data_IF_423520953086
#
_entry.id   IF_423520953086
#
_cell.length_a   1.000
_cell.length_b   1.000
_cell.length_c   1.000
_cell.angle_alpha   90.00
_cell.angle_beta   90.00
_cell.angle_gamma   90.00
#
_symmetry.space_group_name_H-M   'P 1'
#
loop_
_entity.id
_entity.type
_entity.pdbx_description
1 polymer ?
#
# COMPACT_ATOMS: atom_id res chain seq x y z
N UNK A 1 47.85 9.39 43.36
CA UNK A 1 47.02 8.30 44.10
C UNK A 1 46.24 9.00 44.28
N UNK A 2 44.90 9.03 43.70
CA UNK A 2 43.41 9.78 43.89
C UNK A 2 42.54 8.92 44.94
N UNK A 3 41.60 9.47 45.64
CA UNK A 3 41.48 8.36 45.95
C UNK A 3 39.87 7.76 45.81
N UNK A 4 39.79 6.69 45.94
CA UNK A 4 38.20 5.80 44.85
C UNK A 4 37.08 6.08 46.61
N UNK A 5 36.06 6.52 45.76
CA UNK A 5 35.10 6.68 46.50
C UNK A 5 34.18 5.57 46.64
N UNK A 6 33.88 4.69 47.59
CA UNK A 6 32.57 3.60 47.28
C UNK A 6 31.38 3.99 47.10
N UNK A 7 30.95 2.82 45.92
CA UNK A 7 29.75 3.41 45.36
C UNK A 7 28.68 2.22 46.42
N UNK A 8 27.47 2.69 46.84
CA UNK A 8 26.26 2.47 47.42
C UNK A 8 25.53 1.38 46.63
N UNK A 9 24.95 0.02 46.80
CA UNK A 9 24.30 -0.54 45.69
C UNK A 9 22.86 -0.01 45.80
N UNK A 10 22.21 0.15 44.98
CA UNK A 10 20.72 0.60 44.83
C UNK A 10 19.85 -0.87 44.81
N UNK A 11 18.70 -0.63 45.96
CA UNK A 11 17.69 -1.49 46.20
C UNK A 11 16.79 -1.71 45.18
N UNK A 12 16.47 -3.32 44.51
CA UNK A 12 15.95 -3.47 43.76
C UNK A 12 14.10 -3.04 44.12
N UNK A 13 13.90 -2.58 42.73
CA UNK A 13 12.51 -1.75 42.64
C UNK A 13 11.48 -3.34 42.62
N UNK A 14 10.15 -2.50 43.59
CA UNK A 14 9.47 -3.92 43.48
C UNK A 14 8.59 -4.03 42.43
N UNK A 15 8.22 -5.39 41.85
CA UNK A 15 7.59 -5.32 40.59
C UNK A 15 6.50 -5.75 40.95
N UNK A 16 6.05 -4.51 39.20
CA UNK A 16 4.64 -4.24 39.32
C UNK A 16 3.76 -5.46 39.11
N UNK A 17 2.73 -5.64 40.15
CA UNK A 17 1.42 -6.77 39.60
C UNK A 17 0.92 -6.49 38.45
N UNK A 18 0.99 -7.95 37.49
CA UNK A 18 0.58 -7.60 36.32
C UNK A 18 -1.45 -7.52 36.61
N UNK A 19 -1.57 -6.02 35.95
CA UNK A 19 -3.27 -6.00 35.26
C UNK A 19 -3.69 -6.68 34.65
N UNK A 20 -5.18 -7.45 34.93
CA UNK A 20 -5.78 -8.39 34.05
C UNK A 20 -6.31 -7.80 32.74
N UNK A 21 -6.07 -8.17 31.64
CA UNK A 21 -6.05 -7.61 30.15
C UNK A 21 -7.60 -6.91 30.15
N UNK A 22 -8.36 -6.07 29.83
CA UNK A 22 -9.15 -5.27 29.67
C UNK A 22 -9.65 -6.11 29.04
N UNK A 23 -11.43 -6.77 29.04
CA UNK A 23 -12.08 -7.52 28.13
C UNK A 23 -12.48 -6.58 27.06
N UNK A 24 -12.04 -6.96 25.75
CA UNK A 24 -12.07 -5.93 24.92
C UNK A 24 -13.58 -5.16 24.39
N UNK A 25 -14.36 -4.38 24.85
CA UNK A 25 -15.55 -3.88 24.59
C UNK A 25 -15.51 -3.78 23.12
N UNK A 26 -16.47 -4.39 22.11
CA UNK A 26 -16.61 -4.37 20.93
C UNK A 26 -17.44 -3.34 20.63
N UNK A 27 -17.20 -2.73 19.87
CA UNK A 27 -17.72 -1.53 19.10
C UNK A 27 -18.17 -1.68 17.99
N UNK A 28 -19.42 -1.58 17.71
CA UNK A 28 -20.01 -2.00 16.25
C UNK A 28 -19.05 -1.08 15.58
N UNK A 29 -19.00 -1.58 14.42
CA UNK A 29 -18.16 -0.86 12.94
C UNK A 29 -18.95 0.31 12.55
N UNK A 30 -20.26 0.50 12.84
CA UNK A 30 -21.23 1.96 12.39
C UNK A 30 -21.30 1.94 13.56
N UNK A 31 -21.39 3.59 14.04
CA UNK A 31 -22.06 4.19 14.42
C UNK A 31 -23.92 4.18 14.02
N UNK A 32 -24.86 4.43 15.01
CA UNK A 32 -26.03 4.54 14.23
C UNK A 32 -26.22 5.51 12.95
N UNK A 33 -25.74 6.19 13.35
CA UNK A 33 -26.10 7.51 12.03
C UNK A 33 -25.46 7.46 10.67
N UNK A 34 -24.37 6.59 10.56
CA UNK A 34 -23.60 6.05 9.62
C UNK A 34 -24.36 4.72 9.10
N UNK A 35 -24.95 3.56 10.64
CA UNK A 35 -26.25 2.81 9.90
C UNK A 35 -27.80 3.23 9.35
N UNK A 36 -28.22 4.34 9.38
CA UNK A 36 -29.36 4.83 8.91
C UNK A 36 -29.05 5.24 7.35
N UNK A 37 -27.70 6.08 7.24
CA UNK A 37 -27.32 6.24 6.34
C UNK A 37 -27.13 5.23 4.90
N UNK A 38 -26.15 4.75 5.50
CA UNK A 38 -25.97 3.37 4.95
C UNK A 38 -28.20 2.30 4.44
N UNK A 39 -28.58 2.58 5.32
CA UNK A 39 -30.02 1.85 5.10
C UNK A 39 -30.53 2.65 4.29
N UNK A 40 -30.62 3.90 4.41
CA UNK A 40 -31.43 4.89 3.48
C UNK A 40 -30.79 4.50 1.67
N UNK A 41 -29.54 4.54 1.45
CA UNK A 41 -29.03 4.06 0.52
C UNK A 41 -29.68 3.02 -0.27
N UNK A 42 -29.18 1.77 0.66
CA UNK A 42 -29.89 0.43 0.00
C UNK A 42 -31.49 0.75 -0.41
N UNK A 43 -32.16 1.37 0.84
CA UNK A 43 -33.35 1.47 0.16
C UNK A 43 -33.68 2.23 -1.44
N UNK A 44 -32.78 3.26 -1.23
CA UNK A 44 -32.49 4.08 -2.69
C UNK A 44 -32.59 3.31 -3.87
N UNK A 45 -31.44 2.52 -3.72
CA UNK A 45 -30.92 1.42 -4.85
C UNK A 45 -32.08 0.39 -4.95
N UNK A 46 -32.94 -0.32 -4.47
CA UNK A 46 -34.11 -1.13 -4.54
C UNK A 46 -35.10 -0.17 -5.23
N UNK A 47 -35.33 1.08 -4.74
CA UNK A 47 -36.39 1.91 -5.62
C UNK A 47 -36.21 1.67 -6.82
N UNK A 48 -34.84 2.28 -6.93
CA UNK A 48 -34.44 2.01 -8.61
C UNK A 48 -34.16 0.96 -9.37
N UNK A 49 -34.27 -0.21 -8.93
CA UNK A 49 -34.27 -1.12 -9.58
C UNK A 49 -32.64 -2.07 -9.45
N UNK A 50 -31.98 -1.41 -8.87
CA UNK A 50 -30.27 -1.69 -8.71
C UNK A 50 -30.01 -3.04 -7.90
N UNK A 51 -30.93 -3.33 -7.07
CA UNK A 51 -31.03 -4.44 -5.98
C UNK A 51 -32.24 -5.05 -6.03
N UNK A 52 -31.95 -6.41 -5.79
CA UNK A 52 -33.49 -7.02 -5.20
C UNK A 52 -33.38 -7.17 -3.93
N UNK A 53 -34.85 -6.84 -3.44
CA UNK A 53 -35.53 -7.12 -1.90
C UNK A 53 -33.93 -8.07 -1.23
N UNK A 54 -34.16 -9.10 -1.62
CA UNK A 54 -33.52 -10.30 -1.23
C UNK A 54 -31.46 -9.76 -1.09
N UNK A 55 -31.11 -9.05 -2.13
CA UNK A 55 -29.85 -9.05 -2.18
C UNK A 55 -29.75 -7.73 -1.32
N UNK A 56 -31.08 -6.75 -1.06
CA UNK A 56 -30.68 -5.67 -0.04
C UNK A 56 -30.32 -6.29 1.35
N UNK A 57 -31.40 -7.41 1.98
CA UNK A 57 -31.51 -7.73 2.86
C UNK A 57 -29.98 -8.93 3.11
N UNK A 58 -29.79 -9.42 2.24
CA UNK A 58 -28.53 -10.10 2.12
C UNK A 58 -26.94 -8.94 2.63
N UNK A 59 -26.87 -7.56 1.97
CA UNK A 59 -26.40 -6.96 2.08
C UNK A 59 -26.14 -6.09 3.69
N UNK A 60 -27.33 -6.40 4.29
CA UNK A 60 -27.92 -5.53 5.50
C UNK A 60 -27.35 -6.34 6.89
N UNK A 61 -27.65 -7.96 6.72
CA UNK A 61 -27.11 -9.11 7.35
C UNK A 61 -25.55 -8.94 7.20
N UNK A 62 -24.99 -8.74 6.15
CA UNK A 62 -23.61 -9.54 6.12
C UNK A 62 -22.69 -7.64 6.74
N UNK A 63 -23.51 -6.62 6.70
CA UNK A 63 -23.22 -5.46 7.69
C UNK A 63 -23.23 -5.61 8.68
N UNK A 64 -24.16 -6.04 9.66
CA UNK A 64 -24.71 -6.29 10.64
C UNK A 64 -23.87 -7.45 11.30
N UNK A 65 -23.14 -8.41 10.66
CA UNK A 65 -22.63 -9.55 11.00
C UNK A 65 -21.21 -9.00 11.61
N UNK A 66 -21.17 -9.16 12.84
CA UNK A 66 -19.72 -9.09 13.36
C UNK A 66 -18.56 -9.33 12.88
N UNK A 67 -17.35 -8.59 12.59
CA UNK A 67 -16.26 -8.96 11.52
C UNK A 67 -15.73 -10.38 11.91
N UNK A 68 -14.99 -10.86 13.24
CA UNK A 68 -15.16 -12.07 13.57
C UNK A 68 -16.28 -13.57 12.95
N UNK A 69 -17.50 -13.16 12.69
CA UNK A 69 -18.19 -13.86 11.67
C UNK A 69 -18.74 -13.73 10.61
N UNK A 70 -17.74 -12.72 9.79
CA UNK A 70 -17.58 -12.67 8.62
C UNK A 70 -17.22 -13.51 7.55
N UNK A 71 -18.08 -14.24 6.84
CA UNK A 71 -17.27 -15.07 5.89
C UNK A 71 -15.98 -14.33 5.01
N UNK A 72 -15.22 -14.86 5.38
CA UNK A 72 -13.82 -14.68 4.28
C UNK A 72 -13.75 -14.49 2.57
N UNK A 73 -14.73 -13.95 2.12
CA UNK A 73 -15.03 -13.76 0.53
C UNK A 73 -13.29 -13.83 -0.71
N UNK A 74 -12.08 -13.92 0.37
CA UNK A 74 -10.63 -13.51 -0.24
C UNK A 74 -10.82 -14.67 -0.83
N UNK A 75 -10.02 -14.63 -1.99
CA UNK A 75 -9.11 -15.65 -2.93
C UNK A 75 -8.20 -16.79 -1.88
N UNK A 76 -8.09 -17.84 -1.67
CA UNK A 76 -7.09 -18.58 -0.88
C UNK A 76 -5.58 -18.16 -1.09
N UNK A 77 -5.53 -17.43 -2.29
CA UNK A 77 -3.47 -17.17 -2.99
C UNK A 77 -3.87 -15.68 -2.15
N UNK A 78 -4.77 -14.67 -1.89
CA UNK A 78 -4.71 -13.52 -0.92
C UNK A 78 -4.81 -13.55 0.12
N UNK A 79 -5.24 -14.57 1.27
CA UNK A 79 -5.29 -14.96 2.55
C UNK A 79 -3.69 -15.71 2.56
N UNK A 80 -3.20 -16.31 2.01
CA UNK A 80 -1.55 -16.61 1.53
C UNK A 80 -0.72 -15.45 1.70
N UNK A 81 -1.35 -14.93 0.95
CA UNK A 81 -0.03 -13.64 0.86
C UNK A 81 -0.07 -12.89 2.03
N UNK A 82 -1.36 -12.21 2.49
CA UNK A 82 -1.91 -11.71 3.61
C UNK A 82 -1.20 -12.29 4.70
N UNK A 83 -0.85 -13.83 5.00
CA UNK A 83 -0.64 -14.37 6.31
C UNK A 83 1.21 -14.60 5.89
N UNK A 84 2.01 -13.96 4.61
CA UNK A 84 2.84 -13.75 4.51
C UNK A 84 3.67 -12.71 4.77
N UNK A 85 2.60 -11.75 5.18
CA UNK A 85 2.88 -10.24 5.24
C UNK A 85 3.22 -9.16 4.54
N UNK A 86 2.28 -9.30 2.97
CA UNK A 86 2.07 -9.14 2.15
C UNK A 86 0.62 -8.23 2.00
N UNK A 87 0.25 -7.54 3.34
CA UNK A 87 -0.77 -7.62 3.80
C UNK A 87 -1.22 -5.95 2.86
N UNK A 88 -2.08 -5.69 2.00
CA UNK A 88 -2.41 -4.61 1.37
C UNK A 88 -2.23 -3.03 2.55
N UNK A 89 -1.92 -2.25 2.59
CA UNK A 89 -1.69 -1.00 3.82
C UNK A 89 -2.64 -0.22 3.41
N UNK A 90 -3.01 -0.01 4.61
CA UNK A 90 -4.16 1.48 4.27
C UNK A 90 -3.06 2.92 4.02
N UNK A 91 -3.44 3.77 3.24
CA UNK A 91 -3.36 5.38 2.61
C UNK A 91 -2.45 5.81 4.16
N UNK A 92 -3.30 5.86 4.95
CA UNK A 92 -2.89 6.36 6.17
C UNK A 92 -1.12 5.55 6.79
N UNK A 93 -1.11 4.59 5.88
CA UNK A 93 -0.20 3.49 7.16
C UNK A 93 1.02 4.36 5.94
N UNK A 94 1.05 4.68 4.83
CA UNK A 94 2.34 4.61 4.16
C UNK A 94 3.11 6.39 4.96
N UNK A 95 3.99 6.21 5.09
CA UNK A 95 5.23 7.31 5.23
C UNK A 95 6.13 7.77 4.68
N UNK A 96 5.63 8.78 3.69
CA UNK A 96 6.59 9.08 2.67
C UNK A 96 7.76 10.58 3.04
N UNK A 97 8.56 10.50 2.86
CA UNK A 97 9.46 11.59 3.19
C UNK A 97 9.91 12.42 2.06
N UNK A 98 10.01 13.62 1.52
CA UNK A 98 9.86 14.17 1.18
C UNK A 98 11.46 15.16 0.73
N UNK A 99 12.02 14.63 1.50
CA UNK A 99 13.49 15.58 2.18
C UNK A 99 13.23 17.38 2.11
N UNK A 100 11.86 17.61 2.13
CA UNK A 100 11.64 19.17 2.19
C UNK A 100 10.73 19.51 3.77
N UNK A 101 11.16 20.57 4.79
CA UNK A 101 10.58 20.93 6.04
C UNK A 101 9.54 21.26 5.76
N UNK A 102 8.92 21.93 4.57
CA UNK A 102 7.35 22.30 4.33
C UNK A 102 6.96 22.07 3.12
N UNK A 103 5.69 21.37 3.41
CA UNK A 103 5.04 21.19 2.46
C UNK A 103 4.15 22.07 0.96
N UNK A 104 4.68 21.80 0.07
CA UNK A 104 3.85 22.77 -0.12
C UNK A 104 2.34 21.82 -0.87
N UNK A 105 1.78 22.91 -1.24
CA UNK A 105 0.07 22.07 -2.32
C UNK A 105 0.34 21.23 -3.38
N UNK A 106 1.32 21.57 -3.99
CA UNK A 106 1.63 20.52 -5.22
C UNK A 106 2.57 18.86 -4.19
N UNK A 107 3.13 19.20 -3.58
CA UNK A 107 3.51 17.78 -2.65
C UNK A 107 2.40 17.41 -2.51
N UNK A 108 1.31 17.95 -1.24
CA UNK A 108 -0.13 17.37 -0.93
C UNK A 108 -0.46 16.21 -1.90
N UNK A 109 -0.75 16.99 -3.00
CA UNK A 109 -1.25 16.69 -3.95
C UNK A 109 -0.66 15.38 -4.43
N UNK A 110 0.57 15.24 -4.53
CA UNK A 110 1.72 14.06 -4.84
C UNK A 110 0.89 13.26 -3.94
N UNK A 111 1.32 13.52 -2.51
CA UNK A 111 1.10 12.60 -1.60
C UNK A 111 0.40 11.99 -1.87
N UNK A 112 -0.78 12.93 -1.61
CA UNK A 112 -1.99 12.00 -1.85
C UNK A 112 -2.43 10.80 -2.61
N UNK A 113 -2.20 11.59 -4.41
CA UNK A 113 -1.87 10.83 -5.51
C UNK A 113 -1.03 9.25 -5.10
N UNK A 114 0.05 9.61 -4.71
CA UNK A 114 0.92 8.51 -4.14
C UNK A 114 0.67 7.34 -3.39
N UNK A 115 -0.17 7.49 -2.30
CA UNK A 115 -0.64 6.93 -1.62
C UNK A 115 -2.12 6.08 -2.13
N UNK A 116 -2.92 6.80 -2.85
CA UNK A 116 -3.92 6.42 -3.64
C UNK A 116 -3.38 4.66 -4.78
N UNK A 117 -2.42 5.26 -5.28
CA UNK A 117 -1.28 4.73 -6.15
C UNK A 117 -1.00 3.31 -5.20
N UNK A 118 -0.43 3.40 -4.27
CA UNK A 118 -0.03 2.24 -3.61
C UNK A 118 -0.91 1.30 -3.14
N UNK A 119 -2.32 2.28 -2.78
CA UNK A 119 -3.33 1.38 -1.80
C UNK A 119 -3.97 0.63 -3.38
N UNK A 120 -4.67 1.09 -4.43
CA UNK A 120 -5.03 0.65 -5.57
C UNK A 120 -3.97 -0.46 -5.78
N UNK A 121 -2.50 0.07 -5.86
CA UNK A 121 -1.85 -1.79 -6.24
C UNK A 121 -1.44 -2.32 -4.87
N UNK A 122 -2.23 -2.59 -4.11
CA UNK A 122 -1.86 -3.42 -3.07
C UNK A 122 -0.90 -3.84 -2.44
N UNK A 123 0.44 -2.31 -2.50
CA UNK A 123 1.42 -2.29 -1.74
C UNK A 123 1.48 -2.51 -0.44
N UNK A 124 2.21 -3.50 0.32
CA UNK A 124 2.45 -3.39 1.80
C UNK A 124 3.35 -2.21 1.57
N UNK A 125 2.90 -1.74 3.30
CA UNK A 125 3.72 -0.69 3.81
C UNK A 125 5.16 -0.17 3.74
N UNK A 126 5.90 -1.06 3.65
CA UNK A 126 6.85 -1.02 3.52
C UNK A 126 7.63 -1.37 2.33
N UNK A 127 7.32 -2.03 1.48
CA UNK A 127 7.08 -1.81 -0.28
C UNK A 127 7.07 -0.90 -0.80
N UNK A 128 5.40 -0.07 -0.44
CA UNK A 128 5.04 1.57 -0.81
C UNK A 128 6.22 2.44 -0.47
N UNK A 129 6.61 2.69 1.01
CA UNK A 129 6.88 3.42 1.39
C UNK A 129 8.58 3.31 0.70
N UNK A 130 9.10 2.33 0.39
CA UNK A 130 10.73 1.97 -0.16
C UNK A 130 10.66 2.36 -1.46
N UNK A 131 9.68 2.08 -2.69
CA UNK A 131 9.04 2.64 -3.57
C UNK A 131 8.90 4.30 -3.57
N UNK A 132 8.39 4.54 -3.33
CA UNK A 132 8.09 6.17 -3.07
C UNK A 132 9.90 7.22 -2.79
N UNK A 133 10.69 6.03 -1.82
CA UNK A 133 11.88 7.14 -1.64
C UNK A 133 12.90 6.63 -2.39
N UNK A 134 12.74 5.13 -3.02
CA UNK A 134 12.99 5.02 -4.71
C UNK A 134 13.45 6.38 -5.56
N UNK A 135 12.13 6.48 -5.58
CA UNK A 135 11.24 7.33 -7.39
C UNK A 135 11.90 8.56 -6.34
N UNK A 136 11.87 9.23 -5.15
CA UNK A 136 12.18 10.18 -5.23
C UNK A 136 13.85 10.49 -5.46
N UNK A 137 14.65 9.92 -5.09
CA UNK A 137 16.06 9.19 -5.11
C UNK A 137 16.66 9.42 -6.97
N UNK A 138 15.76 8.93 -7.70
CA UNK A 138 16.05 8.65 -8.92
C UNK A 138 15.43 10.17 -10.03
N UNK A 139 14.59 10.69 -9.62
CA UNK A 139 14.02 12.29 -9.77
C UNK A 139 15.37 12.67 -9.53
N UNK A 140 15.92 12.68 -8.24
CA UNK A 140 16.96 13.54 -7.74
C UNK A 140 17.80 13.48 -9.09
N UNK A 141 18.41 12.34 -8.79
CA UNK A 141 19.74 11.57 -9.91
C UNK A 141 19.68 12.18 -11.35
N UNK A 142 18.22 11.75 -11.87
CA UNK A 142 18.11 12.44 -13.24
C UNK A 142 17.50 13.53 -13.44
N UNK A 143 16.89 14.73 -12.42
CA UNK A 143 16.95 15.73 -12.28
C UNK A 143 17.62 16.46 -13.49
N UNK A 144 19.12 16.19 -13.51
CA UNK A 144 20.55 16.99 -14.49
C UNK A 144 20.53 16.59 -15.55
N UNK A 145 20.30 14.99 -16.02
CA UNK A 145 20.81 14.49 -17.27
C UNK A 145 19.58 15.33 -18.37
N UNK A 146 20.71 15.17 -19.62
CA UNK A 146 19.86 15.92 -20.85
C UNK A 146 19.53 14.51 -21.64
N UNK A 147 18.27 14.22 -22.38
CA UNK A 147 17.41 13.76 -23.11
C UNK A 147 18.22 12.15 -23.75
N UNK A 148 19.60 12.43 -24.35
CA UNK A 148 20.36 10.96 -24.63
C UNK A 148 21.24 10.67 -23.41
N UNK A 149 21.09 11.33 -22.26
CA UNK A 149 21.83 10.64 -21.08
C UNK A 149 20.66 9.85 -20.26
N UNK A 150 19.46 10.38 -20.17
CA UNK A 150 18.14 9.55 -19.92
C UNK A 150 17.81 7.88 -20.77
N UNK A 151 18.15 8.07 -21.83
CA UNK A 151 18.05 6.96 -23.05
C UNK A 151 19.24 5.97 -22.77
N UNK A 152 20.66 6.60 -22.75
CA UNK A 152 21.29 5.47 -21.78
C UNK A 152 21.17 4.91 -20.82
N UNK A 153 20.68 6.10 -19.68
CA UNK A 153 20.54 5.71 -18.55
C UNK A 153 19.38 4.51 -18.55
N UNK A 154 18.36 4.10 -18.83
CA UNK A 154 17.54 3.44 -19.05
C UNK A 154 18.19 1.89 -19.87
N UNK A 155 18.88 2.32 -20.79
CA UNK A 155 19.61 1.12 -21.51
C UNK A 155 20.57 0.29 -20.03
N UNK A 156 21.24 1.37 -19.53
CA UNK A 156 21.84 0.40 -18.26
C UNK A 156 21.32 -0.38 -17.50
N UNK A 157 19.97 0.93 -17.24
CA UNK A 157 18.94 -0.10 -16.49
C UNK A 157 18.28 -1.33 -16.34
N UNK A 158 17.74 -1.39 -17.98
CA UNK A 158 17.35 -2.72 -18.69
C UNK A 158 18.55 -3.81 -18.42
N UNK A 159 19.99 -3.62 -18.77
CA UNK A 159 20.74 -4.43 -18.56
C UNK A 159 20.68 -5.00 -17.38
N UNK A 160 20.58 -4.58 -15.98
CA UNK A 160 20.17 -4.86 -15.04
C UNK A 160 19.79 -5.74 -14.50
N UNK A 161 17.85 -5.32 -15.44
CA UNK A 161 16.71 -6.12 -15.15
C UNK A 161 17.02 -7.78 -16.05
N UNK A 162 17.63 -7.45 -16.84
CA UNK A 162 17.89 -8.74 -17.70
C UNK A 162 19.09 -9.70 -17.26
N UNK A 163 19.76 -9.01 -16.57
CA UNK A 163 20.69 -9.73 -15.49
C UNK A 163 19.75 -10.62 -14.39
N UNK A 164 19.08 -9.55 -13.76
CA UNK A 164 17.92 -10.24 -12.84
C UNK A 164 17.19 -11.57 -13.05
N UNK A 165 16.57 -10.97 -14.09
CA UNK A 165 15.23 -11.67 -14.37
C UNK A 165 15.63 -13.07 -15.95
N UNK A 166 16.47 -12.89 -16.32
CA UNK A 166 16.50 -13.53 -17.90
C UNK A 166 16.20 -13.83 -18.62
N UNK A 167 15.35 -15.06 -19.13
CA UNK A 167 14.24 -14.73 -20.48
C UNK A 167 12.80 -14.52 -19.90
N UNK A 168 12.91 -14.80 -18.59
CA UNK A 168 11.55 -14.25 -18.30
C UNK A 168 11.07 -12.68 -17.74
N UNK A 169 12.38 -12.10 -17.96
CA UNK A 169 11.45 -10.45 -17.80
C UNK A 169 10.97 -9.75 -18.48
N UNK A 170 10.56 -10.28 -20.04
CA UNK A 170 9.19 -9.98 -20.76
C UNK A 170 8.33 -10.05 -20.36
N UNK A 171 8.02 -11.40 -19.82
CA UNK A 171 6.47 -11.78 -19.37
C UNK A 171 6.40 -10.87 -17.62
N UNK A 172 7.27 -10.99 -17.04
CA UNK A 172 7.28 -10.18 -16.16
C UNK A 172 6.90 -8.85 -16.25
N UNK A 173 7.81 -7.98 -16.99
CA UNK A 173 7.35 -6.56 -17.99
C UNK A 173 6.43 -6.53 -18.12
N UNK A 174 5.66 -7.32 -19.07
CA UNK A 174 3.97 -7.28 -19.32
C UNK A 174 2.79 -7.16 -18.38
N UNK A 175 3.25 -8.36 -17.27
CA UNK A 175 2.60 -8.15 -15.80
C UNK A 175 2.41 -6.67 -15.04
N UNK A 176 3.64 -6.40 -14.83
CA UNK A 176 3.43 -5.22 -15.15
C UNK A 176 3.06 -4.10 -14.98
N UNK A 177 3.58 -3.66 -16.39
CA UNK A 177 2.57 -2.33 -17.63
C UNK A 177 0.78 -2.96 -17.14
N UNK A 178 0.25 -4.41 -17.36
CA UNK A 178 -0.89 -4.42 -16.98
C UNK A 178 -1.66 -4.07 -16.01
N UNK A 179 -1.25 -3.75 -14.87
CA UNK A 179 -1.10 -3.71 -13.12
C UNK A 179 -1.22 -1.94 -13.22
N UNK A 180 -0.31 -1.08 -14.03
CA UNK A 180 0.17 0.15 -14.42
C UNK A 180 -1.47 0.49 -15.11
N UNK A 181 -2.23 -0.06 -16.19
CA UNK A 181 -2.61 0.19 -16.70
C UNK A 181 -4.06 0.25 -16.01
N UNK A 182 -4.55 -0.96 -15.30
CA UNK A 182 -5.47 -1.01 -14.86
C UNK A 182 -5.64 0.12 -13.54
N UNK A 183 -4.84 0.33 -13.17
CA UNK A 183 -4.08 1.51 -11.92
C UNK A 183 -4.35 3.38 -12.92
N UNK A 184 -4.12 3.12 -13.80
CA UNK A 184 -4.04 4.65 -14.78
C UNK A 184 -5.57 4.61 -15.06
N UNK A 185 -6.54 3.83 -15.10
CA UNK A 185 -7.97 4.15 -15.05
C UNK A 185 -8.50 4.02 -14.01
N UNK A 186 -8.11 3.95 -12.84
CA UNK A 186 -9.02 4.33 -11.88
C UNK A 186 -8.11 5.14 -11.36
N UNK A 187 -7.33 5.90 -11.65
CA UNK A 187 -6.34 7.29 -11.09
C UNK A 187 -5.12 7.72 -12.20
N UNK A 188 -5.44 8.43 -12.97
CA UNK A 188 -4.83 8.93 -14.15
C UNK A 188 -3.33 9.49 -13.34
N UNK A 189 -2.15 9.55 -14.26
CA UNK A 189 -0.90 10.41 -13.75
C UNK A 189 0.15 9.25 -13.60
N UNK A 190 0.22 7.94 -13.12
CA UNK A 190 1.13 7.32 -12.78
C UNK A 190 1.62 6.60 -13.79
N UNK A 191 1.38 6.75 -15.61
CA UNK A 191 2.41 6.32 -16.38
C UNK A 191 2.87 7.77 -16.74
N UNK A 192 2.22 9.22 -16.50
CA UNK A 192 3.54 10.33 -16.88
C UNK A 192 4.45 10.36 -15.79
N UNK A 193 3.82 10.09 -14.46
CA UNK A 193 5.16 10.03 -12.99
C UNK A 193 6.53 9.02 -13.81
N UNK A 194 5.73 8.09 -14.32
CA UNK A 194 6.97 6.55 -14.15
C UNK A 194 7.77 7.38 -15.61
N UNK A 195 6.80 7.99 -16.74
CA UNK A 195 7.99 7.94 -18.17
C UNK A 195 8.39 9.26 -17.82
N UNK A 196 8.16 10.27 -16.45
CA UNK A 196 8.65 11.50 -16.40
C UNK A 196 10.31 11.34 -16.06
N UNK A 197 11.09 12.12 -16.72
CA UNK A 197 12.56 11.68 -16.06
C UNK A 197 13.37 10.09 -15.78
N UNK A 198 13.00 9.31 -16.73
CA UNK A 198 13.23 8.02 -16.38
C UNK A 198 13.12 7.43 -15.36
N UNK A 199 12.07 7.55 -14.56
CA UNK A 199 11.76 6.85 -13.20
C UNK A 199 11.33 5.38 -13.99
N UNK A 200 10.60 5.32 -14.29
CA UNK A 200 10.07 3.80 -14.74
C UNK A 200 11.00 3.12 -15.47
N UNK A 201 12.14 3.42 -15.69
CA UNK A 201 13.24 2.90 -16.25
C UNK A 201 14.41 2.40 -15.38
N UNK A 202 14.32 2.98 -14.03
CA UNK A 202 15.32 2.88 -12.77
C UNK A 202 15.11 1.24 -12.82
N UNK A 203 16.37 0.27 -12.79
CA UNK A 203 15.99 -1.40 -11.97
C UNK A 203 15.33 -1.89 -11.04
N UNK A 204 15.54 -0.80 -9.89
CA UNK A 204 14.41 -1.06 -8.67
C UNK A 204 13.81 -0.81 -8.72
N UNK A 205 12.97 0.74 -9.02
CA UNK A 205 11.53 0.87 -9.60
C UNK A 205 11.08 0.04 -10.55
N UNK A 206 11.39 -0.40 -11.20
CA UNK A 206 11.28 -1.58 -12.08
C UNK A 206 10.68 -2.67 -11.65
N UNK A 207 12.04 -3.21 -10.52
CA UNK A 207 11.84 -5.04 -10.44
C UNK A 207 10.69 -4.28 -8.85
N UNK A 208 10.78 -3.31 -8.19
CA UNK A 208 9.47 -3.56 -7.29
C UNK A 208 8.01 -3.56 -8.22
N UNK A 209 7.89 -2.96 -9.09
CA UNK A 209 6.47 -2.81 -9.85
C UNK A 209 6.58 -4.64 -10.25
N UNK A 210 7.38 -5.21 -10.98
CA UNK A 210 7.62 -6.19 -11.22
C UNK A 210 6.83 -7.39 -10.08
N UNK A 211 7.73 -7.09 -8.77
CA UNK A 211 7.63 -7.74 -8.24
C UNK A 211 5.75 -7.95 -7.13
N UNK A 212 5.47 -6.65 -7.46
CA UNK A 212 4.01 -6.30 -7.04
C UNK A 212 3.21 -6.76 -7.74
N UNK A 213 3.26 -6.41 -8.80
CA UNK A 213 2.56 -7.43 -10.26
C UNK A 213 2.44 -8.72 -10.01
N UNK A 214 3.23 -9.47 -9.68
CA UNK A 214 3.01 -10.96 -9.67
C UNK A 214 2.12 -11.18 -8.23
N UNK A 215 2.61 -10.24 -6.99
CA UNK A 215 1.24 -10.51 -6.04
C UNK A 215 0.02 -9.80 -6.04
N UNK A 216 -0.09 -8.54 -7.30
CA UNK A 216 -1.36 -8.08 -7.76
C UNK A 216 -2.05 -9.09 -8.76
N UNK A 217 -1.69 -9.82 -9.48
CA UNK A 217 -2.65 -10.74 -10.20
C UNK A 217 -3.17 -12.03 -9.36
N UNK A 218 -1.98 -12.50 -8.46
CA UNK A 218 -2.33 -13.66 -7.17
C UNK A 218 -3.43 -13.50 -7.28
N UNK A 219 -3.71 -12.66 -5.84
CA UNK A 219 -4.99 -12.37 -5.38
C UNK A 219 -6.24 -12.19 -5.35
N UNK A 220 -6.15 -12.00 -7.24
CA UNK A 220 -7.79 -12.18 -7.99
C UNK A 220 -7.59 -12.89 -8.84
N UNK A 221 -6.71 -14.18 -9.08
CA UNK A 221 -6.60 -15.36 -9.52
C UNK A 221 -7.57 -16.53 -8.75
N UNK A 222 -8.64 -16.37 -8.52
CA UNK A 222 -10.08 -17.27 -7.99
C UNK A 222 -10.80 -17.26 -8.64
#
# INVERSE_FOLDING_TARGET
MEPITPTTPATPAAAATPTAPATPVFTPELNAAQAETMAAWIREDVVKGRLTSDQAEQAFNELNTPVENRTDNRSEAAVELDNAGYAPAKPEEYVIHYGVEEQTPELKQFDTAARTWLHGAAFPRELGNSLVTTIGRVTQQTAKMSPDQLVEYGQREMVKLQKTYGDSLGEKMVAANRMIHALEERQPGLKQLLQSKGIGDNAIVASLLIGQAERYWARWRG
#
